data_IF_468108856838
#
_entry.id   IF_468108856838
#
_cell.length_a   1.000
_cell.length_b   1.000
_cell.length_c   1.000
_cell.angle_alpha   90.00
_cell.angle_beta   90.00
_cell.angle_gamma   90.00
#
_symmetry.space_group_name_H-M   'P 1'
#
loop_
_entity.id
_entity.type
_entity.pdbx_description
1 polymer ?
#
# COMPACT_ATOMS: atom_id res chain seq x y z
N UNK A 1 8.43 -1.67 13.75
CA UNK A 1 7.42 -0.93 12.78
C UNK A 1 8.70 0.42 12.76
N UNK A 2 9.04 1.11 13.06
CA UNK A 2 9.95 1.92 12.76
C UNK A 2 10.41 2.08 10.98
N UNK A 3 11.13 1.07 10.50
CA UNK A 3 11.88 0.74 9.82
C UNK A 3 10.72 0.46 8.58
N UNK A 4 9.51 0.10 8.68
CA UNK A 4 8.86 0.14 7.85
C UNK A 4 8.27 1.23 7.38
N UNK A 5 7.27 1.90 8.19
CA UNK A 5 7.13 3.64 8.17
C UNK A 5 7.97 4.07 7.45
N UNK A 6 9.48 4.32 7.60
CA UNK A 6 10.60 5.13 6.82
C UNK A 6 10.62 4.65 5.63
N UNK A 7 10.73 3.19 5.17
CA UNK A 7 10.05 2.84 3.86
C UNK A 7 9.39 3.27 3.20
N UNK A 8 8.01 2.92 3.85
CA UNK A 8 6.69 3.56 3.00
C UNK A 8 7.02 4.87 2.90
N UNK A 9 7.35 5.58 3.73
CA UNK A 9 7.53 7.21 3.30
C UNK A 9 8.19 7.43 2.06
N UNK A 10 9.67 6.69 2.01
CA UNK A 10 10.73 6.77 0.99
C UNK A 10 10.07 6.09 -0.26
N UNK A 11 9.11 5.60 0.04
CA UNK A 11 8.64 5.14 -1.31
C UNK A 11 7.98 5.62 -2.59
N UNK A 12 8.51 5.76 -4.07
CA UNK A 12 8.14 6.42 -4.90
C UNK A 12 6.56 6.10 -5.23
N UNK A 13 5.58 6.32 -4.81
CA UNK A 13 4.49 5.78 -4.69
C UNK A 13 3.49 5.67 -3.73
N UNK A 14 1.94 4.67 -4.09
CA UNK A 14 1.20 4.46 -3.35
C UNK A 14 1.89 3.64 -2.28
N UNK A 15 2.03 4.07 -0.76
CA UNK A 15 2.40 2.88 0.60
C UNK A 15 0.83 2.90 1.46
N UNK A 16 0.68 1.91 1.73
CA UNK A 16 -0.13 1.14 2.57
C UNK A 16 0.57 0.74 3.85
N UNK A 17 0.23 0.82 5.21
CA UNK A 17 0.84 0.37 6.45
C UNK A 17 -0.20 0.02 6.87
N UNK A 18 -0.78 -1.47 7.76
CA UNK A 18 -2.07 -1.74 8.30
C UNK A 18 -0.82 -1.95 10.15
N UNK A 19 -1.17 -1.01 10.85
CA UNK A 19 -0.55 -1.35 12.31
C UNK A 19 -1.28 -1.76 13.07
N UNK A 20 -1.14 -2.99 13.79
CA UNK A 20 -1.84 -3.56 14.75
C UNK A 20 -2.10 -2.85 16.11
N UNK A 21 -3.12 -1.88 16.42
CA UNK A 21 -2.76 -1.24 17.66
C UNK A 21 -3.88 -1.54 18.90
N UNK A 22 -4.19 -2.13 19.82
CA UNK A 22 -4.62 -3.08 20.48
C UNK A 22 -5.22 -1.53 21.24
N UNK A 23 -6.54 -1.74 21.47
CA UNK A 23 -7.09 -0.69 22.44
C UNK A 23 -7.31 -0.97 23.83
N UNK A 24 -6.82 -0.78 25.12
CA UNK A 24 -7.30 -1.16 25.99
C UNK A 24 -8.03 -0.84 26.51
N UNK A 25 -9.11 0.06 26.71
CA UNK A 25 -9.90 0.42 27.14
C UNK A 25 -11.88 -0.22 26.75
N UNK A 26 -11.36 -0.52 25.30
CA UNK A 26 -12.81 -0.78 24.94
C UNK A 26 -12.67 -1.82 24.42
N UNK A 27 -11.50 -2.80 23.69
CA UNK A 27 -11.18 -3.73 22.96
C UNK A 27 -10.70 -4.97 23.83
N UNK A 28 -11.25 -5.41 24.98
CA UNK A 28 -10.44 -6.21 25.77
C UNK A 28 -10.46 -8.05 24.94
N UNK A 29 -10.83 -8.32 23.64
CA UNK A 29 -10.28 -9.38 23.08
C UNK A 29 -8.82 -9.17 22.48
N UNK A 30 -9.26 -8.04 21.20
CA UNK A 30 -7.54 -8.09 20.48
C UNK A 30 -6.47 -7.02 21.13
N UNK A 31 -6.29 -7.96 22.40
CA UNK A 31 -4.92 -7.29 23.21
C UNK A 31 -3.47 -7.39 22.67
N UNK A 32 -2.78 -6.62 23.63
CA UNK A 32 -1.39 -7.33 23.37
C UNK A 32 -1.24 -8.61 23.62
N UNK A 33 -1.47 -9.16 24.39
CA UNK A 33 -0.88 -10.44 24.75
C UNK A 33 -1.59 -11.29 24.04
N UNK A 34 -3.40 -11.40 23.50
CA UNK A 34 -3.23 -11.99 22.58
C UNK A 34 -2.75 -11.81 20.73
N UNK A 35 -2.16 -10.76 20.36
CA UNK A 35 -1.20 -10.25 19.14
C UNK A 35 0.49 -11.15 19.21
N UNK A 36 0.64 -10.90 20.61
CA UNK A 36 2.57 -10.58 21.15
C UNK A 36 2.70 -12.16 20.53
N UNK A 37 2.02 -13.05 20.87
CA UNK A 37 2.46 -14.88 20.53
C UNK A 37 2.55 -15.10 19.15
N UNK A 38 1.47 -14.19 18.35
CA UNK A 38 0.62 -14.73 17.19
C UNK A 38 1.67 -14.31 16.16
N UNK A 39 2.22 -12.76 16.09
CA UNK A 39 3.20 -12.27 15.31
C UNK A 39 4.22 -12.83 15.04
N UNK A 40 4.39 -12.76 13.31
CA UNK A 40 5.65 -13.31 13.06
C UNK A 40 6.07 -12.68 12.01
N UNK A 41 7.22 -12.96 11.47
CA UNK A 41 7.99 -12.26 10.52
C UNK A 41 8.28 -13.04 9.30
N UNK A 42 7.35 -12.91 8.08
CA UNK A 42 7.42 -13.65 7.40
C UNK A 42 8.80 -13.73 5.89
N UNK A 43 9.76 -12.32 6.61
CA UNK A 43 10.48 -12.23 5.66
C UNK A 43 11.27 -13.23 4.58
N UNK A 44 11.85 -14.34 5.34
CA UNK A 44 12.45 -15.38 5.11
C UNK A 44 11.75 -16.40 3.54
N UNK A 45 10.36 -16.56 3.98
CA UNK A 45 9.58 -17.32 3.05
C UNK A 45 8.80 -16.45 1.66
N UNK A 46 8.70 -15.19 1.59
CA UNK A 46 9.00 -14.16 0.84
C UNK A 46 10.04 -13.23 0.93
N UNK A 47 10.94 -13.44 0.48
CA UNK A 47 11.76 -12.42 -0.28
C UNK A 47 11.93 -11.52 -1.27
N UNK A 48 10.94 -12.06 -2.38
CA UNK A 48 10.69 -11.28 -3.58
C UNK A 48 9.52 -10.72 -3.34
N UNK A 49 9.66 -9.38 -2.71
CA UNK A 49 8.26 -8.61 -2.83
C UNK A 49 7.88 -8.05 -3.87
N UNK A 50 8.25 -8.49 -4.84
CA UNK A 50 7.40 -8.16 -6.59
C UNK A 50 6.65 -9.34 -6.55
N UNK A 51 6.53 -10.63 -6.41
CA UNK A 51 5.41 -11.55 -6.51
C UNK A 51 4.11 -10.86 -6.10
N UNK A 52 3.36 -10.56 -6.47
CA UNK A 52 1.81 -10.26 -6.04
C UNK A 52 1.14 -11.55 -5.60
N UNK A 53 1.24 -12.73 -5.83
CA UNK A 53 0.24 -13.51 -5.80
C UNK A 53 0.97 -14.24 -4.32
N UNK A 54 1.86 -14.40 -4.32
CA UNK A 54 2.63 -14.65 -2.82
C UNK A 54 2.71 -13.79 -2.09
N UNK A 55 2.05 -12.32 -2.00
CA UNK A 55 2.32 -11.52 -1.00
C UNK A 55 0.46 -11.42 -0.67
N UNK A 56 -0.39 -11.58 -1.73
CA UNK A 56 -1.55 -11.85 -1.34
C UNK A 56 -1.73 -12.84 -0.24
N UNK A 57 -1.47 -14.48 -0.62
CA UNK A 57 -1.14 -15.69 -0.05
C UNK A 57 -1.46 -15.35 1.63
N UNK A 58 0.15 -14.84 1.50
CA UNK A 58 0.35 -14.16 2.83
C UNK A 58 -0.83 -13.54 3.59
N UNK A 59 -1.14 -12.25 2.98
CA UNK A 59 -1.91 -11.27 3.91
C UNK A 59 -3.59 -12.22 4.37
N UNK A 60 -3.74 -13.27 3.43
CA UNK A 60 -5.04 -13.73 3.24
C UNK A 60 -4.89 -15.17 4.68
N UNK A 61 -3.64 -15.39 4.78
CA UNK A 61 -3.39 -15.98 5.95
C UNK A 61 -3.51 -15.77 7.37
N UNK A 62 -3.52 -14.05 7.40
CA UNK A 62 -4.28 -13.77 8.47
C UNK A 62 -5.56 -13.63 8.93
N UNK A 63 -6.10 -14.05 7.66
CA UNK A 63 -7.97 -14.67 7.83
C UNK A 63 -8.29 -15.38 8.81
N UNK A 64 -6.88 -16.80 8.77
CA UNK A 64 -7.05 -17.86 9.79
C UNK A 64 -7.53 -17.78 11.13
N UNK A 65 -7.53 -16.65 11.85
CA UNK A 65 -7.46 -16.06 12.96
C UNK A 65 -9.91 -16.37 12.99
N UNK A 66 -9.84 -16.26 12.02
CA UNK A 66 -11.39 -16.18 12.04
C UNK A 66 -12.11 -17.76 12.16
N UNK A 67 -10.94 -18.84 11.56
CA UNK A 67 -11.16 -20.53 12.22
C UNK A 67 -10.09 -21.15 13.58
N UNK A 68 -9.12 -20.24 13.18
CA UNK A 68 -8.18 -21.01 14.84
C UNK A 68 -7.67 -20.09 14.93
N UNK A 69 -8.25 -19.22 16.38
CA UNK A 69 -7.85 -18.17 17.54
C UNK A 69 -6.25 -18.00 17.74
N UNK A 70 -5.41 -19.20 17.36
CA UNK A 70 -4.57 -19.27 17.35
C UNK A 70 -3.25 -19.52 16.58
N UNK A 71 -3.68 -19.27 15.18
CA UNK A 71 -3.42 -18.63 14.05
C UNK A 71 -1.87 -17.92 13.89
N UNK A 72 -1.20 -17.70 13.33
CA UNK A 72 -0.07 -16.76 13.66
C UNK A 72 -0.40 -15.48 12.38
N UNK A 73 -0.09 -14.30 12.67
CA UNK A 73 -0.29 -12.77 12.30
C UNK A 73 0.96 -12.90 11.25
N UNK A 74 1.08 -12.55 9.71
CA UNK A 74 2.09 -12.22 9.10
C UNK A 74 2.61 -10.80 9.35
N UNK A 75 3.76 -10.27 9.47
CA UNK A 75 3.89 -8.81 9.63
C UNK A 75 5.20 -9.05 8.86
N UNK A 76 5.09 -7.19 8.10
CA UNK A 76 6.48 -7.75 7.44
C UNK A 76 6.32 -6.41 6.04
N UNK A 77 6.94 -6.21 5.27
CA UNK A 77 6.65 -5.85 3.38
C UNK A 77 5.88 -6.99 2.57
N UNK A 78 5.00 -7.10 2.33
CA UNK A 78 4.01 -7.94 1.59
C UNK A 78 4.54 -7.48 -0.03
N UNK A 79 4.62 -6.72 -0.74
CA UNK A 79 4.54 -6.37 -1.76
C UNK A 79 5.15 -4.69 -2.04
N UNK A 80 5.85 -4.79 -2.53
CA UNK A 80 6.98 -3.40 -3.20
C UNK A 80 7.15 -4.05 -4.69
N UNK A 81 6.82 -2.89 -5.28
CA UNK A 81 7.40 -2.25 -6.99
C UNK A 81 7.69 -1.13 -7.11
N UNK A 82 8.08 -0.69 -8.14
CA UNK A 82 8.30 0.85 -8.49
C UNK A 82 7.08 0.86 -9.83
N UNK A 83 6.38 1.83 -10.20
CA UNK A 83 5.40 1.82 -11.33
C UNK A 83 5.42 3.58 -11.80
N UNK A 84 5.29 4.17 -12.25
CA UNK A 84 4.77 4.93 -13.01
C UNK A 84 3.30 5.87 -11.87
N UNK A 85 4.02 6.41 -10.99
CA UNK A 85 3.44 7.37 -10.30
C UNK A 85 1.93 8.67 -10.98
N UNK A 86 0.98 8.71 -10.33
CA UNK A 86 0.25 9.45 -10.96
C UNK A 86 0.16 10.73 -11.65
N UNK A 87 1.16 11.51 -10.73
CA UNK A 87 1.67 13.09 -11.21
C UNK A 87 2.65 12.93 -12.62
N UNK A 88 3.44 11.91 -12.49
CA UNK A 88 4.60 11.19 -13.43
C UNK A 88 3.52 10.99 -14.95
N UNK A 89 2.46 10.23 -14.66
CA UNK A 89 1.58 10.34 -15.98
C UNK A 89 0.75 11.24 -16.39
N UNK A 90 0.29 12.16 -15.23
CA UNK A 90 -0.04 13.32 -15.61
C UNK A 90 0.94 14.26 -16.28
N UNK A 91 2.25 14.28 -15.79
CA UNK A 91 3.23 15.25 -16.95
C UNK A 91 3.13 14.72 -18.08
N UNK A 92 3.56 13.18 -18.21
CA UNK A 92 3.44 12.55 -19.67
C UNK A 92 2.28 13.08 -20.22
N UNK A 93 1.27 13.01 -20.19
CA UNK A 93 -0.18 13.44 -20.96
C UNK A 93 0.00 14.75 -21.02
N UNK A 94 0.40 15.89 -20.04
CA UNK A 94 0.34 17.60 -20.55
C UNK A 94 1.40 17.89 -21.10
N UNK A 95 3.04 16.65 -21.61
CA UNK A 95 3.40 16.86 -22.33
C UNK A 95 3.64 16.60 -23.73
N UNK A 96 2.48 15.42 -23.80
CA UNK A 96 2.43 14.96 -25.19
C UNK A 96 1.19 15.62 -25.75
N UNK A 97 0.31 16.15 -25.14
CA UNK A 97 -0.48 16.73 -25.36
C UNK A 97 -0.60 18.38 -25.78
N UNK A 98 0.45 19.18 -24.92
CA UNK A 98 0.78 20.26 -25.10
C UNK A 98 -0.02 21.20 -24.32
N UNK A 99 -0.80 20.21 -22.84
CA UNK A 99 -1.67 21.10 -22.40
C UNK A 99 -0.76 21.56 -21.27
N UNK A 100 -1.47 22.59 -20.76
CA UNK A 100 -1.31 23.68 -19.79
C UNK A 100 -2.37 24.04 -18.36
N UNK A 101 -1.25 24.06 -17.08
CA UNK A 101 -2.16 24.25 -16.02
C UNK A 101 -3.40 25.04 -15.92
N UNK A 102 -3.46 25.81 -16.68
CA UNK A 102 -4.29 26.85 -17.14
C UNK A 102 -4.81 26.75 -18.92
N UNK A 103 -6.09 26.65 -19.02
CA UNK A 103 -6.33 26.14 -20.31
C UNK A 103 -6.83 27.06 -20.96
N UNK A 104 -6.12 27.14 -22.16
CA UNK A 104 -6.33 28.79 -23.15
C UNK A 104 -7.28 28.36 -24.19
N UNK A 105 -8.89 29.01 -23.58
CA UNK A 105 -10.31 28.30 -24.00
C UNK A 105 -10.15 29.54 -25.41
N UNK A 106 -9.33 30.22 -25.69
CA UNK A 106 -9.69 31.25 -26.50
C UNK A 106 -9.16 30.28 -27.72
N UNK A 107 -7.49 30.20 -27.68
CA UNK A 107 -6.97 29.34 -28.27
C UNK A 107 -7.42 28.07 -28.94
N UNK A 108 -8.54 27.26 -28.11
CA UNK A 108 -9.50 26.30 -28.26
C UNK A 108 -10.72 26.39 -29.35
N UNK A 109 -11.06 27.62 -28.86
CA UNK A 109 -12.53 28.04 -29.72
C UNK A 109 -11.94 28.63 -31.00
N UNK A 110 -10.45 29.24 -31.27
CA UNK A 110 -10.41 29.39 -32.63
C UNK A 110 -9.75 28.41 -33.25
N UNK A 111 -9.10 27.68 -32.58
CA UNK A 111 -8.89 25.99 -33.51
C UNK A 111 -10.21 25.10 -33.96
N UNK A 112 -11.11 25.18 -33.31
CA UNK A 112 -12.12 24.19 -33.48
C UNK A 112 -13.78 25.16 -33.77
N UNK A 113 -13.65 26.41 -34.08
CA UNK A 113 -14.85 27.38 -34.71
C UNK A 113 -15.20 26.53 -36.51
N UNK A 114 -16.33 26.24 -36.77
CA UNK A 114 -16.16 26.02 -37.93
C UNK A 114 -16.74 27.53 -38.99
#
# INVERSE_FOLDING_TARGET
>A
TGDIIKQAIEHKGFSFVNILSPCPTFNTVDTFDYYRPRIYNFDETHRDKRDRMKAFEIAESALNHTINPDAKVPVGIFYKVEKPVYESRVAGLKGKYHGADITDLKAIYNKFRA
#
